data_IF_689191887971
#
_entry.id   IF_689191887971
#
_cell.length_a   1.000
_cell.length_b   1.000
_cell.length_c   1.000
_cell.angle_alpha   90.00
_cell.angle_beta   90.00
_cell.angle_gamma   90.00
#
_symmetry.space_group_name_H-M   'P 1'
#
loop_
_entity.id
_entity.type
_entity.pdbx_description
1 polymer ?
#
# COMPACT_ATOMS: atom_id res chain seq x y z
N UNK A 1 7.81 -0.45 -6.42
CA UNK A 1 7.41 1.18 -7.08
C UNK A 1 7.46 2.20 -6.07
N UNK A 2 7.65 3.11 -6.21
CA UNK A 2 7.86 4.84 -5.80
C UNK A 2 6.48 5.44 -5.06
N UNK A 3 5.45 5.29 -5.93
CA UNK A 3 4.47 5.75 -6.51
C UNK A 3 3.03 4.48 -5.61
N UNK A 4 2.26 5.43 -4.93
CA UNK A 4 0.67 4.87 -5.27
C UNK A 4 0.05 4.90 -6.76
N UNK A 5 -0.52 3.81 -6.64
CA UNK A 5 -1.32 3.31 -7.57
C UNK A 5 -2.43 2.99 -7.28
N UNK A 6 -3.64 3.79 -7.83
CA UNK A 6 -5.07 3.22 -7.37
C UNK A 6 -5.28 2.06 -9.48
N UNK A 7 -4.93 0.67 -8.65
CA UNK A 7 -5.79 -0.03 -10.06
C UNK A 7 -7.14 -0.14 -9.93
N UNK A 8 -8.16 0.50 -11.00
CA UNK A 8 -9.61 0.60 -11.12
C UNK A 8 -10.09 -0.07 -12.70
N UNK A 9 -11.44 -0.46 -12.68
CA UNK A 9 -11.44 -1.06 -14.07
C UNK A 9 -11.54 0.35 -14.47
N UNK A 10 -11.76 0.36 -15.97
CA UNK A 10 -11.89 1.08 -17.08
C UNK A 10 -11.92 0.37 -18.53
N UNK A 11 -13.15 0.32 -19.17
CA UNK A 11 -13.23 0.05 -20.80
C UNK A 11 -11.89 0.11 -21.45
N UNK A 12 -10.89 1.20 -21.15
CA UNK A 12 -10.25 1.68 -22.06
C UNK A 12 -8.98 1.60 -21.41
N UNK A 13 -7.99 1.04 -21.42
CA UNK A 13 -6.88 1.33 -20.97
C UNK A 13 -6.64 2.51 -20.65
N UNK A 14 -6.00 3.14 -19.62
CA UNK A 14 -5.19 4.26 -18.74
C UNK A 14 -4.75 4.51 -17.99
N UNK A 15 -4.08 5.43 -17.94
CA UNK A 15 -3.90 6.44 -16.83
C UNK A 15 -3.59 7.63 -16.29
N UNK A 16 -4.23 7.96 -15.57
CA UNK A 16 -4.92 9.54 -14.74
C UNK A 16 -3.42 9.89 -13.67
N UNK A 17 -3.05 10.89 -13.93
CA UNK A 17 -1.73 11.22 -12.87
C UNK A 17 -2.70 12.08 -11.86
N UNK A 18 -1.94 11.62 -10.43
CA UNK A 18 -2.44 11.86 -9.12
C UNK A 18 -3.61 13.45 -9.38
N UNK A 19 -2.77 14.84 -9.96
CA UNK A 19 -3.35 16.22 -9.84
C UNK A 19 -4.48 16.09 -10.77
N UNK A 20 -4.93 15.39 -11.74
CA UNK A 20 -6.10 15.16 -12.30
C UNK A 20 -6.67 14.14 -11.58
N UNK A 21 -6.57 13.48 -10.66
CA UNK A 21 -7.05 12.22 -10.35
C UNK A 21 -8.03 12.85 -8.68
N UNK A 22 -7.40 13.90 -8.46
CA UNK A 22 -8.00 14.37 -6.67
C UNK A 22 -9.16 15.76 -7.47
N UNK A 23 -9.18 16.24 -9.08
CA UNK A 23 -10.02 16.86 -9.33
C UNK A 23 -11.39 16.33 -10.06
N UNK A 24 -11.25 15.16 -10.28
CA UNK A 24 -12.25 14.49 -10.67
C UNK A 24 -13.46 14.63 -9.57
N UNK A 25 -14.87 14.32 -9.91
CA UNK A 25 -15.72 14.23 -8.89
C UNK A 25 -16.69 13.08 -9.37
N UNK A 26 -16.34 12.20 -10.17
CA UNK A 26 -16.71 10.77 -10.27
C UNK A 26 -15.92 9.58 -8.97
N UNK A 27 -14.58 10.19 -8.44
CA UNK A 27 -13.66 9.64 -8.03
C UNK A 27 -13.75 10.06 -6.33
N UNK A 28 -13.30 9.35 -5.39
CA UNK A 28 -13.43 9.57 -3.93
C UNK A 28 -11.68 9.62 -3.57
N UNK A 29 -11.19 10.65 -4.30
CA UNK A 29 -9.65 11.07 -4.31
C UNK A 29 -9.35 12.58 -3.77
N UNK A 30 -10.60 13.38 -4.04
CA UNK A 30 -10.60 14.55 -3.84
C UNK A 30 -9.74 14.82 -2.38
N UNK A 31 -10.17 14.11 -1.30
CA UNK A 31 -9.53 14.78 0.12
C UNK A 31 -7.79 14.74 -0.14
N UNK A 32 -7.50 13.48 -1.03
CA UNK A 32 -6.13 13.58 -1.07
C UNK A 32 -4.90 14.43 -1.05
N UNK A 33 -5.61 15.61 -1.58
CA UNK A 33 -5.03 16.82 -2.26
C UNK A 33 -4.56 17.48 -1.07
N UNK A 34 -4.76 17.08 0.42
CA UNK A 34 -4.47 17.85 1.69
C UNK A 34 -3.03 17.60 1.49
N UNK A 35 -2.09 16.41 1.15
CA UNK A 35 -0.62 15.88 1.16
C UNK A 35 -0.06 16.56 0.25
N UNK A 36 -0.81 17.34 -0.68
CA UNK A 36 0.16 18.46 -1.63
C UNK A 36 0.92 17.88 -2.51
N UNK A 37 1.93 18.92 -3.32
CA UNK A 37 1.98 18.03 -4.72
C UNK A 37 3.07 17.03 -4.78
N UNK A 38 3.67 17.04 -3.64
CA UNK A 38 4.74 16.18 -3.81
C UNK A 38 4.45 14.52 -3.53
N UNK A 39 3.29 14.26 -2.78
CA UNK A 39 2.60 12.90 -2.35
C UNK A 39 1.56 12.77 -4.25
N UNK A 40 1.08 13.77 -4.92
CA UNK A 40 0.10 13.95 -6.25
C UNK A 40 1.15 13.54 -7.20
N UNK A 41 2.36 14.21 -7.32
CA UNK A 41 3.03 13.35 -8.30
C UNK A 41 3.44 11.91 -8.08
N UNK A 42 3.41 11.15 -6.98
CA UNK A 42 3.56 10.20 -6.52
C UNK A 42 2.27 9.01 -7.07
N UNK A 43 1.13 10.01 -7.14
CA UNK A 43 -0.08 8.82 -6.84
C UNK A 43 -0.34 9.16 -8.61
N UNK A 44 -0.85 7.97 -8.61
CA UNK A 44 -1.50 7.37 -9.94
C UNK A 44 -2.54 6.90 -9.77
N UNK A 45 -3.76 6.96 -10.97
CA UNK A 45 -5.02 5.85 -11.06
C UNK A 45 -4.62 4.96 -12.31
N UNK A 46 -4.19 3.56 -12.63
CA UNK A 46 -4.47 3.21 -13.31
C UNK A 46 -5.95 2.18 -14.13
N UNK A 47 -6.33 2.48 -15.48
CA UNK A 47 -7.66 2.19 -15.44
C UNK A 47 -7.20 0.75 -16.38
N UNK A 48 -7.72 -0.17 -16.30
CA UNK A 48 -7.44 -2.07 -16.76
C UNK A 48 -9.37 -2.25 -17.26
N UNK A 49 -9.24 -2.70 -18.20
CA UNK A 49 -10.79 -3.70 -18.58
C UNK A 49 -9.90 -5.28 -18.28
N UNK A 50 -10.31 -5.60 -17.07
CA UNK A 50 -10.11 -6.86 -16.34
C UNK A 50 -11.38 -7.44 -15.55
N UNK A 51 -11.83 -8.23 -15.72
CA UNK A 51 -13.41 -9.20 -15.03
C UNK A 51 -13.24 -8.78 -13.57
N UNK A 52 -12.06 -8.74 -12.56
CA UNK A 52 -11.79 -8.74 -11.40
C UNK A 52 -11.82 -7.27 -11.15
N UNK A 53 -11.46 -6.37 -11.49
CA UNK A 53 -11.52 -5.12 -11.40
C UNK A 53 -13.13 -4.62 -11.33
N UNK A 54 -13.75 -5.27 -11.98
CA UNK A 54 -15.30 -4.62 -12.19
C UNK A 54 -15.94 -5.15 -10.60
N UNK A 55 -15.49 -6.42 -10.23
CA UNK A 55 -15.53 -6.25 -8.34
C UNK A 55 -15.05 -5.37 -7.35
N UNK A 56 -14.03 -5.20 -7.57
CA UNK A 56 -12.34 -4.47 -6.40
C UNK A 56 -12.05 -3.51 -7.40
N UNK A 57 -11.20 -2.51 -6.80
CA UNK A 57 -10.19 -1.46 -6.88
C UNK A 57 -9.13 -2.32 -5.69
N UNK A 58 -7.77 -2.23 -6.33
CA UNK A 58 -6.54 -2.43 -5.82
C UNK A 58 -5.63 -1.10 -5.45
N UNK A 59 -5.09 -0.98 -4.42
CA UNK A 59 -3.83 0.41 -4.11
C UNK A 59 -3.23 -0.31 -3.69
N UNK A 60 -2.21 -0.19 -5.24
CA UNK A 60 -0.77 -0.80 -4.87
C UNK A 60 -0.06 0.73 -4.05
N UNK A 61 0.57 0.24 -2.93
CA UNK A 61 1.71 1.73 -2.51
C UNK A 61 3.23 1.38 -2.59
N UNK A 62 3.89 2.41 -2.25
CA UNK A 62 5.32 2.29 -2.26
C UNK A 62 6.00 1.59 -1.32
N UNK A 63 6.79 0.21 -1.55
CA UNK A 63 7.07 -0.38 -1.15
C UNK A 63 8.08 0.16 0.40
N UNK A 64 7.74 -0.28 1.90
CA UNK A 64 8.25 0.27 2.81
C UNK A 64 9.82 -0.22 2.99
N UNK A 65 10.64 0.49 2.85
CA UNK A 65 12.31 0.69 3.02
C UNK A 65 12.36 0.93 4.14
N UNK A 66 14.18 -0.02 4.60
CA UNK A 66 14.34 0.02 5.64
C UNK A 66 15.52 1.04 5.58
N UNK A 67 15.57 2.18 5.43
CA UNK A 67 16.34 3.41 5.57
C UNK A 67 16.41 4.78 5.48
N UNK A 68 16.61 5.68 6.48
CA UNK A 68 16.11 6.77 6.70
C UNK A 68 16.24 8.13 5.81
N UNK A 69 17.27 7.60 4.64
CA UNK A 69 17.77 8.42 3.43
C UNK A 69 16.45 8.43 2.58
N UNK A 70 15.75 7.38 2.40
CA UNK A 70 14.37 7.50 2.02
C UNK A 70 13.18 7.95 2.52
N UNK A 71 13.13 7.89 3.58
CA UNK A 71 12.31 8.57 4.85
C UNK A 71 11.83 10.30 4.18
N UNK A 72 13.19 10.63 4.47
CA UNK A 72 13.15 12.32 4.00
C UNK A 72 12.60 12.51 2.44
N UNK A 73 13.70 11.81 1.85
CA UNK A 73 13.37 12.30 0.52
C UNK A 73 11.97 11.96 -0.17
N UNK A 74 10.94 11.65 0.30
CA UNK A 74 9.64 11.81 -0.35
C UNK A 74 8.80 12.93 -0.34
N UNK A 75 9.17 13.92 0.41
CA UNK A 75 8.24 15.35 0.89
C UNK A 75 6.93 15.18 0.86
N UNK A 76 6.59 14.02 1.67
CA UNK A 76 4.86 14.27 1.94
C UNK A 76 4.97 13.11 3.32
N UNK A 77 3.98 13.38 3.95
CA UNK A 77 3.68 12.29 5.11
C UNK A 77 2.95 11.02 4.56
N UNK A 78 3.88 10.37 4.63
CA UNK A 78 3.48 8.65 4.05
C UNK A 78 2.66 7.58 5.16
N UNK A 79 2.72 7.98 6.26
CA UNK A 79 1.97 7.47 7.36
C UNK A 79 0.78 7.74 7.36
N UNK A 80 0.53 9.20 7.54
CA UNK A 80 -1.02 10.08 6.90
C UNK A 80 -1.29 9.56 5.78
N UNK A 81 -0.64 9.10 4.64
CA UNK A 81 -1.41 8.61 3.80
C UNK A 81 -1.92 7.34 3.23
N UNK A 82 -1.58 6.62 4.12
CA UNK A 82 -1.56 4.97 4.63
C UNK A 82 -2.78 5.05 5.40
N UNK A 83 -3.04 6.10 6.73
CA UNK A 83 -3.62 5.78 7.79
C UNK A 83 -5.16 6.34 6.78
N UNK A 84 -5.06 7.13 6.02
CA UNK A 84 -6.46 8.02 5.00
C UNK A 84 -6.84 6.89 4.42
N UNK A 85 -6.37 5.87 3.82
CA UNK A 85 -6.64 4.50 2.74
C UNK A 85 -6.73 3.80 4.02
N UNK A 86 -6.72 3.10 4.85
CA UNK A 86 -6.95 2.28 6.03
C UNK A 86 -8.25 2.29 6.39
N UNK A 87 -8.82 4.24 6.58
CA UNK A 87 -9.83 4.31 6.96
C UNK A 87 -10.77 3.71 5.58
N UNK A 88 -10.50 3.61 4.75
CA UNK A 88 -11.83 4.02 3.65
C UNK A 88 -11.79 2.54 2.75
N UNK A 89 -10.55 1.59 2.60
CA UNK A 89 -10.46 -0.02 2.16
C UNK A 89 -11.02 -0.63 2.76
N UNK A 90 -11.73 -2.02 1.73
CA UNK A 90 -12.66 -2.65 3.11
C UNK A 90 -11.62 -3.56 3.48
N UNK A 91 -10.09 -3.80 2.93
CA UNK A 91 -9.43 -4.86 3.50
C UNK A 91 -7.65 -4.32 3.08
N UNK A 92 -6.87 -4.40 4.12
CA UNK A 92 -5.60 -4.19 4.17
C UNK A 92 -4.59 -5.33 3.96
N UNK A 93 -3.66 -5.88 3.06
CA UNK A 93 -2.51 -6.89 2.93
C UNK A 93 -0.98 -6.66 3.10
N UNK A 94 -1.49 -6.61 4.53
CA UNK A 94 0.22 -6.98 4.46
C UNK A 94 1.15 -7.97 3.90
N UNK A 95 2.53 -7.70 3.15
CA UNK A 95 3.20 -8.67 2.59
C UNK A 95 4.71 -9.08 3.55
N UNK A 96 4.71 -10.21 3.87
CA UNK A 96 5.83 -10.23 4.29
C UNK A 96 6.87 -11.21 3.83
N UNK A 97 8.09 -11.09 3.66
CA UNK A 97 9.03 -11.67 2.64
C UNK A 97 9.72 -13.36 3.40
N UNK A 98 9.30 -14.27 3.34
CA UNK A 98 9.69 -15.14 4.24
C UNK A 98 11.08 -15.91 4.42
N UNK A 99 12.08 -15.40 3.34
CA UNK A 99 12.91 -15.52 3.62
C UNK A 99 14.22 -14.24 3.89
N UNK A 100 13.53 -13.25 4.35
CA UNK A 100 14.14 -11.82 4.45
C UNK A 100 12.98 -11.17 5.61
N UNK A 101 12.37 -11.62 6.56
CA UNK A 101 11.87 -11.06 7.47
C UNK A 101 12.83 -10.09 8.22
N UNK A 102 12.68 -9.22 7.78
CA UNK A 102 13.04 -7.12 8.65
C UNK A 102 12.39 -6.37 8.92
N UNK A 103 11.28 -6.81 10.35
CA UNK A 103 10.78 -5.56 10.84
C UNK A 103 11.76 -4.09 10.99
N UNK A 104 11.89 -3.45 9.79
CA UNK A 104 12.10 -2.00 9.84
C UNK A 104 11.46 -1.00 10.83
N UNK A 105 11.88 0.13 11.24
CA UNK A 105 11.04 1.26 12.32
C UNK A 105 10.39 2.00 11.56
N UNK A 106 10.68 1.98 9.90
CA UNK A 106 9.27 2.68 9.15
C UNK A 106 8.03 1.43 8.84
N UNK A 107 8.44 0.25 8.99
CA UNK A 107 7.23 -0.85 8.88
C UNK A 107 6.50 -1.12 10.08
N UNK A 108 7.34 -0.67 11.25
CA UNK A 108 6.36 -0.64 13.06
C UNK A 108 5.51 0.34 12.55
N UNK A 109 6.39 1.94 12.19
CA UNK A 109 5.49 2.93 11.96
C UNK A 109 4.23 3.09 11.02
N UNK A 110 4.20 2.56 10.12
CA UNK A 110 3.33 1.97 9.24
C UNK A 110 2.19 1.05 9.64
N UNK A 111 2.72 -0.01 10.50
CA UNK A 111 1.58 -0.81 11.67
C UNK A 111 0.76 -0.01 12.30
N UNK A 112 1.38 1.22 13.26
CA UNK A 112 0.96 1.86 13.55
C UNK A 112 0.10 2.48 13.01
N UNK A 113 0.26 3.16 11.97
CA UNK A 113 -0.83 4.41 11.67
C UNK A 113 -2.26 3.28 11.17
N UNK A 114 -2.01 2.03 10.99
CA UNK A 114 -3.19 0.83 10.40
C UNK A 114 -4.20 0.54 11.78
N UNK A 115 -3.16 0.99 13.19
CA UNK A 115 -4.03 0.43 14.44
C UNK A 115 -5.75 1.38 14.34
N UNK A 116 -6.10 0.23 15.18
CA UNK A 116 -7.55 0.61 15.07
C UNK A 116 -8.60 -0.39 13.77
N UNK A 117 -7.88 -0.65 12.48
CA UNK A 117 -8.44 -1.30 11.84
C UNK A 117 -7.98 -2.56 11.44
N UNK A 118 -7.37 -3.50 12.29
CA UNK A 118 -6.86 -4.77 12.34
C UNK A 118 -7.48 -5.71 11.92
N UNK A 119 -9.20 -5.85 12.53
CA UNK A 119 -10.17 -6.70 11.45
C UNK A 119 -10.21 -6.80 10.13
N UNK A 120 -9.66 -5.57 8.94
CA UNK A 120 -9.35 -5.77 7.99
C UNK A 120 -8.38 -5.92 7.10
N UNK A 121 -6.81 -6.35 8.35
CA UNK A 121 -5.79 -7.06 8.10
C UNK A 121 -5.88 -7.90 7.90
N UNK A 122 -4.86 -8.63 6.46
CA UNK A 122 -4.96 -10.02 6.27
C UNK A 122 -3.07 -10.32 5.74
N UNK A 123 -2.32 -10.80 6.94
CA UNK A 123 -1.07 -11.36 6.66
C UNK A 123 -0.88 -12.21 5.45
N UNK A 124 0.52 -11.80 4.63
CA UNK A 124 0.55 -12.75 3.81
C UNK A 124 1.90 -12.95 3.48
N UNK A 125 2.31 -13.78 4.04
CA UNK A 125 3.72 -14.69 4.03
C UNK A 125 3.98 -15.00 2.39
N UNK A 126 4.93 -14.28 1.73
CA UNK A 126 5.09 -14.65 0.60
C UNK A 126 6.54 -15.24 0.20
N UNK A 127 6.88 -15.94 -0.73
CA UNK A 127 8.04 -16.75 -1.19
C UNK A 127 8.33 -17.94 0.34
N UNK A 128 7.48 -17.94 0.76
CA UNK A 128 7.60 -19.41 1.91
C UNK A 128 7.73 -20.72 1.16
N UNK A 129 7.79 -20.78 -0.27
CA UNK A 129 8.55 -21.91 -1.10
C UNK A 129 10.07 -21.89 -1.01
N UNK A 130 10.88 -20.42 -0.55
CA UNK A 130 12.32 -20.32 -0.62
C UNK A 130 12.80 -20.67 1.28
N UNK A 131 12.23 -21.30 1.41
CA UNK A 131 12.60 -21.66 3.18
C UNK A 131 12.09 -23.04 3.43
N UNK A 132 12.72 -23.99 4.47
CA UNK A 132 12.18 -25.25 4.63
C UNK A 132 11.30 -24.79 5.76
N UNK A 133 10.46 -26.30 5.65
CA UNK A 133 9.93 -26.18 7.04
C UNK A 133 9.93 -25.82 8.52
N UNK A 134 11.18 -25.89 9.21
CA UNK A 134 11.49 -24.79 10.29
C UNK A 134 11.80 -24.00 10.47
N UNK A 135 12.52 -23.63 9.26
CA UNK A 135 12.53 -21.66 9.41
C UNK A 135 10.91 -20.93 9.13
N UNK A 136 9.92 -21.83 7.98
CA UNK A 136 8.86 -21.47 8.24
C UNK A 136 8.35 -21.09 9.37
N UNK A 137 8.08 -22.05 10.47
CA UNK A 137 7.35 -22.03 11.43
C UNK A 137 8.31 -21.20 12.60
N UNK A 138 9.92 -20.89 12.62
CA UNK A 138 10.44 -19.98 13.49
C UNK A 138 9.91 -18.59 12.84
N UNK A 139 9.71 -17.99 11.43
CA UNK A 139 9.28 -16.91 10.34
C UNK A 139 7.61 -16.64 11.13
N UNK A 140 6.53 -17.74 11.66
CA UNK A 140 5.85 -17.44 11.87
C UNK A 140 5.40 -17.31 13.18
N UNK A 141 6.58 -17.73 14.19
CA UNK A 141 6.67 -17.71 15.23
C UNK A 141 7.22 -16.43 15.86
N UNK A 142 8.03 -15.80 14.97
CA UNK A 142 8.29 -14.30 15.21
C UNK A 142 7.25 -13.41 14.50
N UNK A 143 6.38 -13.63 13.60
CA UNK A 143 5.41 -11.98 13.13
C UNK A 143 4.23 -12.46 14.15
N UNK A 144 4.20 -13.74 14.88
CA UNK A 144 2.93 -13.93 15.85
C UNK A 144 3.06 -12.91 17.24
N UNK A 145 4.75 -12.93 17.78
CA UNK A 145 5.09 -12.63 19.09
C UNK A 145 5.58 -11.02 19.08
#
# INVERSE_FOLDING_TARGET
>A
TDRFIAVMYGEKEGMIPGNALVVDSGKQFRPLSKFGNSFLNRLQCSLVDSPVLKGISIVDTPGILSGEKQRLDRGYDFTGVLEWFAERVDRIILLFDAHKLDISDEFRRSIEALRGHDDKIRIVLNKADMIDHQQLMRVYGALMW
#
